data_IF_600721097004
#
_entry.id   IF_600721097004
#
_cell.length_a   1.000
_cell.length_b   1.000
_cell.length_c   1.000
_cell.angle_alpha   90.00
_cell.angle_beta   90.00
_cell.angle_gamma   90.00
#
_symmetry.space_group_name_H-M   'P 1'
#
loop_
_entity.id
_entity.type
_entity.pdbx_description
1 polymer ?
#
# COMPACT_ATOMS: atom_id res chain seq x y z
N UNK A 1 20.76 -6.05 78.35
CA UNK A 1 20.00 -4.64 77.90
C UNK A 1 20.52 -4.81 76.12
N UNK A 2 20.00 -5.60 75.31
CA UNK A 2 20.37 -5.87 73.90
C UNK A 2 19.52 -5.05 72.72
N UNK A 3 20.58 -3.74 72.33
CA UNK A 3 19.52 -3.33 71.26
C UNK A 3 19.79 -4.03 69.96
N UNK A 4 18.44 -4.12 69.52
CA UNK A 4 18.85 -4.81 68.02
C UNK A 4 18.36 -3.60 66.74
N UNK A 5 19.19 -3.62 66.06
CA UNK A 5 19.00 -2.59 64.57
C UNK A 5 18.59 -3.16 63.66
N UNK A 6 18.12 -2.55 63.09
CA UNK A 6 16.55 -2.93 61.83
C UNK A 6 17.20 -2.10 60.95
N UNK A 7 18.11 -2.55 60.49
CA UNK A 7 18.26 -2.59 58.76
C UNK A 7 17.28 -2.30 57.75
N UNK A 8 16.67 -0.96 57.78
CA UNK A 8 15.30 -1.19 56.63
C UNK A 8 16.51 -0.74 55.56
N UNK A 9 16.29 -2.28 54.46
CA UNK A 9 16.79 -2.04 53.09
C UNK A 9 15.56 -1.81 52.49
N UNK A 10 15.45 0.07 52.14
CA UNK A 10 14.79 0.28 50.76
C UNK A 10 15.16 -0.28 49.31
N UNK A 11 14.00 -1.56 48.78
CA UNK A 11 14.38 -1.78 47.32
C UNK A 11 13.56 -0.59 46.81
N UNK A 12 14.43 0.40 45.97
CA UNK A 12 14.01 1.13 44.73
C UNK A 12 13.69 0.64 43.61
N UNK A 13 12.39 0.56 43.33
CA UNK A 13 11.77 -0.12 41.93
C UNK A 13 12.47 0.80 40.97
N UNK A 14 13.21 0.17 40.14
CA UNK A 14 13.30 1.54 38.54
C UNK A 14 12.58 0.58 37.44
N UNK A 15 11.49 1.84 37.42
CA UNK A 15 10.63 1.82 36.17
C UNK A 15 11.16 2.07 35.14
N UNK A 16 11.70 0.92 34.68
CA UNK A 16 11.90 1.13 33.28
C UNK A 16 10.80 1.36 32.27
N UNK A 17 10.51 2.82 32.27
CA UNK A 17 9.54 3.60 31.31
C UNK A 17 10.03 3.33 29.38
N UNK A 18 9.14 2.03 29.20
CA UNK A 18 9.45 1.64 27.56
C UNK A 18 8.87 2.78 26.81
N UNK A 19 9.80 3.22 26.62
CA UNK A 19 9.54 4.69 25.38
C UNK A 19 9.07 3.97 24.07
N UNK A 20 7.81 3.21 24.16
CA UNK A 20 7.34 2.90 22.83
C UNK A 20 6.96 3.91 21.88
N UNK A 21 8.72 4.14 21.16
CA UNK A 21 8.17 5.39 19.67
C UNK A 21 7.15 5.05 19.05
N UNK A 22 6.38 5.79 19.23
CA UNK A 22 5.07 5.20 17.92
C UNK A 22 6.06 5.60 16.90
N UNK A 23 6.05 4.36 15.96
CA UNK A 23 6.36 4.49 14.59
C UNK A 23 5.32 5.25 13.83
N UNK A 24 5.76 6.67 13.52
CA UNK A 24 5.00 7.21 12.69
C UNK A 24 4.84 6.78 11.33
N UNK A 25 3.30 6.21 11.06
CA UNK A 25 3.07 5.69 9.98
C UNK A 25 3.71 6.91 8.90
N UNK A 26 4.18 6.28 7.77
CA UNK A 26 4.86 7.62 6.41
C UNK A 26 3.04 8.19 6.54
N UNK A 27 3.38 8.88 5.85
CA UNK A 27 2.10 10.36 5.56
C UNK A 27 1.44 9.19 4.30
N UNK A 28 -0.07 9.26 4.46
CA UNK A 28 -1.04 8.84 3.49
C UNK A 28 -0.54 9.30 2.06
N UNK A 29 0.21 10.21 2.15
CA UNK A 29 0.31 10.56 -0.04
C UNK A 29 1.13 11.48 0.72
N UNK A 30 2.05 12.00 -0.42
CA UNK A 30 2.85 13.22 -0.88
C UNK A 30 2.37 14.04 -1.40
N UNK A 31 2.59 15.30 -1.19
CA UNK A 31 1.74 16.96 -2.33
C UNK A 31 1.99 16.12 -3.88
N UNK A 32 1.68 16.56 -4.92
CA UNK A 32 1.37 16.00 -6.21
C UNK A 32 0.61 14.58 -6.57
N UNK A 33 0.47 14.10 -5.21
CA UNK A 33 -0.47 12.68 -5.45
C UNK A 33 -1.86 12.79 -5.18
N UNK A 34 -2.99 12.97 -6.28
CA UNK A 34 -4.38 12.69 -5.98
C UNK A 34 -4.98 11.24 -6.78
N UNK A 35 -5.69 10.68 -6.09
CA UNK A 35 -6.79 9.54 -6.33
C UNK A 35 -8.24 10.02 -6.72
N UNK A 36 -9.40 9.45 -7.72
CA UNK A 36 -10.25 10.20 -7.47
C UNK A 36 -11.33 8.37 -7.66
N UNK A 37 -12.32 8.02 -7.20
CA UNK A 37 -12.75 6.67 -7.42
C UNK A 37 -14.18 7.26 -8.52
N UNK A 38 -13.53 6.63 -10.06
CA UNK A 38 -14.28 6.99 -11.16
C UNK A 38 -16.01 6.46 -10.95
N UNK A 39 -15.96 5.03 -10.16
CA UNK A 39 -16.85 4.09 -9.80
C UNK A 39 -16.98 3.09 -8.72
N UNK A 40 -17.83 2.77 -8.20
CA UNK A 40 -17.97 1.81 -7.30
C UNK A 40 -18.95 0.55 -7.43
N UNK A 41 -18.69 -0.37 -7.42
CA UNK A 41 -20.52 -1.34 -7.20
C UNK A 41 -20.07 -2.23 -6.05
N UNK A 42 -21.18 -2.88 -5.16
CA UNK A 42 -20.97 -3.47 -4.76
C UNK A 42 -21.96 -4.77 -5.43
N UNK A 43 -21.04 -5.98 -5.78
CA UNK A 43 -21.07 -7.19 -6.23
C UNK A 43 -21.89 -8.54 -5.13
N UNK A 44 -22.55 -9.14 -5.47
CA UNK A 44 -22.33 -10.04 -4.74
C UNK A 44 -21.13 -11.57 -4.90
N UNK A 45 -21.19 -12.54 -3.66
CA UNK A 45 -20.79 -13.38 -4.40
C UNK A 45 -20.83 -13.96 -5.43
N UNK A 46 -19.03 -14.05 -6.14
CA UNK A 46 -19.44 -14.52 -7.90
C UNK A 46 -18.10 -15.78 -7.36
N UNK A 47 -18.21 -16.75 -8.87
CA UNK A 47 -17.50 -17.60 -9.32
C UNK A 47 -17.82 -17.60 -11.05
N UNK A 48 -16.42 -16.89 -11.20
CA UNK A 48 -16.70 -16.77 -12.48
C UNK A 48 -15.64 -17.61 -13.23
N UNK A 49 -15.68 -18.98 -14.10
CA UNK A 49 -14.37 -19.40 -15.23
C UNK A 49 -14.77 -19.23 -16.85
N UNK A 50 -14.01 -18.92 -16.78
CA UNK A 50 -13.61 -18.78 -18.49
C UNK A 50 -12.54 -19.57 -19.23
N UNK A 51 -12.52 -19.79 -20.53
CA UNK A 51 -11.44 -20.26 -21.10
C UNK A 51 -11.75 -19.68 -22.60
N UNK A 52 -10.71 -19.85 -23.57
CA UNK A 52 -10.53 -19.31 -24.51
C UNK A 52 -10.18 -20.75 -25.47
N UNK A 53 -10.55 -20.78 -26.97
CA UNK A 53 -10.44 -21.65 -27.72
C UNK A 53 -10.47 -20.86 -29.09
N UNK A 54 -9.44 -21.18 -29.98
CA UNK A 54 -8.49 -22.06 -29.56
C UNK A 54 -7.36 -21.46 -28.58
N UNK A 55 -6.65 -22.09 -27.55
CA UNK A 55 -5.48 -21.32 -26.71
C UNK A 55 -5.38 -22.16 -25.44
N UNK A 56 -4.43 -21.59 -24.52
CA UNK A 56 -4.89 -21.99 -22.53
C UNK A 56 -5.46 -20.80 -21.79
N UNK A 57 -5.51 -19.90 -22.62
CA UNK A 57 -6.21 -18.79 -21.58
C UNK A 57 -7.05 -19.16 -20.83
N UNK A 58 -7.33 -18.91 -19.63
CA UNK A 58 -7.82 -19.45 -18.06
C UNK A 58 -8.13 -18.38 -17.21
N UNK A 59 -9.18 -18.08 -16.65
CA UNK A 59 -9.82 -17.22 -15.72
C UNK A 59 -9.97 -17.87 -15.06
N UNK A 60 -10.03 -17.92 -13.51
CA UNK A 60 -10.87 -18.58 -12.39
C UNK A 60 -10.69 -17.45 -11.21
N UNK A 61 -12.04 -16.32 -11.19
CA UNK A 61 -12.22 -15.91 -10.54
C UNK A 61 -13.76 -15.68 -9.65
N UNK A 62 -13.11 -16.09 -8.25
CA UNK A 62 -14.05 -16.41 -7.17
C UNK A 62 -13.68 -15.49 -5.74
N UNK A 63 -15.16 -14.86 -5.34
CA UNK A 63 -15.31 -14.06 -4.30
C UNK A 63 -16.37 -14.78 -3.08
N UNK A 64 -15.60 -15.64 -1.87
CA UNK A 64 -17.19 -16.17 -1.23
C UNK A 64 -18.19 -15.30 -0.79
N UNK A 65 -17.85 -13.98 -0.77
CA UNK A 65 -18.84 -13.20 -0.22
C UNK A 65 -19.11 -11.80 -0.96
N UNK A 66 -20.02 -11.08 -0.51
CA UNK A 66 -19.76 -9.44 -1.25
C UNK A 66 -18.53 -9.10 -1.35
N UNK A 67 -18.67 -8.29 -2.52
CA UNK A 67 -17.16 -7.41 -2.79
C UNK A 67 -17.63 -5.92 -3.08
N UNK A 68 -17.10 -5.04 -2.74
CA UNK A 68 -16.74 -4.06 -3.19
C UNK A 68 -15.98 -3.79 -4.55
N UNK A 69 -16.35 -3.17 -5.74
CA UNK A 69 -15.36 -3.24 -6.60
C UNK A 69 -15.27 -1.65 -7.04
N UNK A 70 -13.96 -1.23 -7.08
CA UNK A 70 -13.46 0.07 -7.49
C UNK A 70 -13.05 0.66 -8.54
N UNK A 71 -13.51 1.66 -9.27
CA UNK A 71 -12.41 1.70 -10.33
C UNK A 71 -11.94 3.31 -9.74
N UNK A 72 -10.17 3.27 -9.84
CA UNK A 72 -9.68 4.36 -9.56
C UNK A 72 -8.99 4.87 -10.61
N UNK A 73 -9.08 6.10 -10.79
CA UNK A 73 -8.24 7.13 -11.38
C UNK A 73 -6.89 7.46 -10.60
N UNK A 74 -5.76 7.53 -10.51
CA UNK A 74 -4.35 8.23 -9.44
C UNK A 74 -3.65 9.07 -10.35
N UNK A 75 -3.26 10.75 -9.97
CA UNK A 75 -2.51 10.84 -10.51
C UNK A 75 -1.27 11.71 -9.58
N UNK A 76 -0.20 11.48 -10.55
CA UNK A 76 1.27 11.75 -10.09
C UNK A 76 1.64 13.15 -11.03
N UNK A 77 1.96 14.15 -9.81
CA UNK A 77 1.71 15.58 -10.73
C UNK A 77 3.35 16.38 -10.37
N UNK A 78 4.62 16.49 -10.43
CA UNK A 78 5.18 16.62 -9.75
C UNK A 78 5.05 18.19 -9.27
N UNK A 79 4.52 19.08 -11.01
CA UNK A 79 4.33 20.54 -10.58
C UNK A 79 3.85 21.17 -9.69
N UNK A 80 2.91 20.33 -8.81
CA UNK A 80 2.05 20.60 -7.58
C UNK A 80 2.83 20.81 -5.99
N UNK A 81 3.74 20.33 -6.34
CA UNK A 81 4.74 20.26 -5.25
C UNK A 81 6.54 20.88 -5.73
N UNK A 82 6.70 21.61 -6.25
CA UNK A 82 7.91 22.20 -6.97
C UNK A 82 8.85 20.91 -7.41
N UNK A 83 8.26 20.33 -8.09
CA UNK A 83 9.62 19.05 -8.41
C UNK A 83 10.04 17.91 -7.83
N UNK A 84 8.79 17.76 -7.06
CA UNK A 84 9.02 16.48 -5.53
C UNK A 84 8.81 15.29 -6.25
N UNK A 85 8.82 13.98 -5.79
CA UNK A 85 8.68 12.84 -6.48
C UNK A 85 7.19 12.91 -5.45
N UNK A 86 6.03 12.92 -6.01
CA UNK A 86 4.87 12.04 -5.71
C UNK A 86 4.79 10.74 -5.21
N UNK A 87 4.07 10.37 -4.52
CA UNK A 87 3.88 9.10 -3.71
C UNK A 87 2.59 8.77 -3.29
N UNK A 88 2.31 7.50 -3.23
CA UNK A 88 1.02 7.09 -2.66
C UNK A 88 1.13 7.19 -1.10
N UNK A 89 2.11 6.84 -0.30
CA UNK A 89 2.74 6.48 0.52
C UNK A 89 2.53 4.78 0.74
N UNK A 90 3.14 4.08 1.77
CA UNK A 90 3.21 3.06 1.77
C UNK A 90 2.07 2.72 2.42
N UNK A 91 1.27 1.68 1.56
CA UNK A 91 0.09 0.64 2.14
C UNK A 91 -0.43 -0.20 1.78
N UNK A 92 -1.07 -1.04 2.06
CA UNK A 92 -1.65 -2.39 1.73
C UNK A 92 -2.98 -1.88 1.67
N UNK A 93 -3.80 -3.28 0.29
CA UNK A 93 -5.42 -3.65 0.22
C UNK A 93 -5.66 -4.92 1.40
N UNK A 94 -6.86 -5.01 1.12
CA UNK A 94 -7.53 -5.90 1.89
C UNK A 94 -7.58 -7.14 0.77
N UNK A 95 -7.92 -6.94 -0.57
CA UNK A 95 -7.93 -7.27 -1.61
C UNK A 95 -7.37 -6.69 -3.13
N UNK A 96 -6.98 -7.56 -3.89
CA UNK A 96 -6.19 -7.20 -4.78
C UNK A 96 -6.42 -6.02 -6.02
N UNK A 97 -5.21 -5.54 -6.79
CA UNK A 97 -5.81 -4.52 -7.78
C UNK A 97 -4.72 -4.48 -8.78
N UNK A 98 -5.84 -4.37 -9.70
CA UNK A 98 -5.20 -4.35 -11.31
C UNK A 98 -4.89 -3.11 -11.92
N UNK A 99 -3.69 -2.39 -12.12
CA UNK A 99 -3.21 -1.32 -11.94
C UNK A 99 -2.68 -1.42 -13.58
N UNK A 100 -3.24 -0.21 -14.34
CA UNK A 100 -2.82 0.56 -15.71
C UNK A 100 -2.07 1.35 -15.99
N UNK A 101 -1.02 1.90 -15.77
CA UNK A 101 -0.20 2.83 -16.17
C UNK A 101 -0.70 3.39 -17.40
N UNK A 102 -1.62 4.99 -17.48
CA UNK A 102 -2.14 5.38 -18.88
C UNK A 102 -1.85 6.29 -19.50
N UNK A 103 -0.31 6.71 -18.61
CA UNK A 103 0.39 8.20 -18.96
C UNK A 103 1.48 8.18 -18.08
N UNK A 104 2.67 8.37 -18.55
CA UNK A 104 4.10 8.75 -17.93
C UNK A 104 4.31 7.37 -17.58
N UNK A 105 5.42 7.76 -16.30
CA UNK A 105 5.69 6.30 -15.64
C UNK A 105 5.81 6.10 -14.30
N UNK A 106 5.62 5.74 -13.74
CA UNK A 106 5.73 5.21 -11.77
C UNK A 106 6.50 4.41 -11.71
N UNK A 107 7.16 3.76 -10.79
CA UNK A 107 8.08 3.65 -10.27
C UNK A 107 7.16 2.51 -8.44
N UNK A 108 7.12 1.18 -8.72
CA UNK A 108 6.84 0.23 -7.82
C UNK A 108 8.03 -0.11 -6.91
N UNK A 109 8.13 -0.02 -5.24
CA UNK A 109 8.51 -0.59 -4.44
C UNK A 109 7.45 -1.20 -3.33
N UNK A 110 8.49 -2.94 -2.74
CA UNK A 110 7.74 -3.86 -2.32
C UNK A 110 8.16 -3.48 -0.80
N UNK A 111 7.39 -3.45 0.09
CA UNK A 111 7.14 -3.50 1.79
C UNK A 111 8.49 -4.83 2.13
N UNK A 112 8.78 -5.87 1.67
CA UNK A 112 9.36 -6.95 2.11
C UNK A 112 10.57 -7.21 1.39
N UNK A 113 11.19 -6.38 0.03
CA UNK A 113 11.94 -6.14 -0.17
C UNK A 113 13.43 -5.85 0.99
N UNK A 114 14.15 -6.70 0.49
CA UNK A 114 15.32 -6.69 1.60
C UNK A 114 16.38 -5.47 0.72
N UNK A 115 15.99 -5.16 -0.76
CA UNK A 115 17.20 -4.59 -1.40
C UNK A 115 16.73 -3.31 -2.39
N UNK A 116 14.99 -2.83 -1.76
CA UNK A 116 14.42 -1.74 -2.38
C UNK A 116 14.43 -1.70 -4.18
N UNK A 117 14.57 -3.09 -4.32
CA UNK A 117 14.28 -3.04 -5.95
C UNK A 117 13.22 -2.31 -6.95
N UNK A 118 13.52 -1.00 -7.70
CA UNK A 118 13.01 -0.31 -8.19
C UNK A 118 11.70 -1.16 -9.43
N UNK A 119 10.80 -1.39 -9.31
CA UNK A 119 9.58 -2.06 -10.45
C UNK A 119 8.85 -0.53 -11.51
N UNK A 120 9.68 -0.29 -12.28
CA UNK A 120 8.93 0.52 -13.84
C UNK A 120 8.29 0.50 -14.25
N UNK A 121 7.19 0.96 -14.51
CA UNK A 121 6.22 0.90 -15.07
C UNK A 121 5.60 2.01 -16.12
N UNK A 122 5.57 1.69 -17.41
CA UNK A 122 5.23 3.07 -18.40
C UNK A 122 4.11 2.93 -19.76
N UNK A 123 3.44 3.96 -19.88
CA UNK A 123 2.09 3.74 -20.46
C UNK A 123 3.15 3.33 -21.94
N UNK A 124 4.20 3.22 -21.84
CA UNK A 124 4.55 3.46 -23.19
C UNK A 124 5.49 1.42 -23.82
N UNK A 125 5.56 1.05 -22.12
CA UNK A 125 5.98 -0.37 -22.23
C UNK A 125 5.21 -1.48 -21.56
N UNK A 126 6.24 -1.80 -20.73
CA UNK A 126 5.57 -2.76 -19.37
C UNK A 126 4.06 -1.25 -18.94
N UNK A 127 3.10 -1.38 -18.79
CA UNK A 127 2.29 -0.59 -18.57
C UNK A 127 1.02 -1.13 -17.80
N UNK A 128 1.14 -2.51 -16.97
CA UNK A 128 0.32 -2.73 -15.89
C UNK A 128 1.43 -3.77 -14.77
N UNK A 129 0.66 -3.52 -13.34
CA UNK A 129 1.24 -4.24 -12.38
C UNK A 129 0.34 -4.62 -11.49
N UNK A 130 -0.14 -5.87 -10.63
CA UNK A 130 -1.10 -6.43 -10.13
C UNK A 130 -0.24 -6.80 -8.21
N UNK A 131 -1.39 -6.00 -7.73
CA UNK A 131 -0.84 -5.90 -5.95
C UNK A 131 -1.98 -6.71 -5.61
N UNK A 132 -1.90 -7.81 -4.95
CA UNK A 132 -2.67 -8.85 -4.37
C UNK A 132 -3.22 -8.85 -3.47
N UNK A 133 -2.62 -7.73 -2.43
CA UNK A 133 -3.53 -7.10 -1.50
C UNK A 133 -3.25 -8.24 -0.47
N UNK A 134 -4.32 -7.96 0.73
CA UNK A 134 -3.84 -9.13 1.96
C UNK A 134 -2.89 -8.80 2.53
N UNK A 135 -2.11 -7.91 3.03
CA UNK A 135 -1.20 -7.34 3.10
C UNK A 135 0.32 -7.56 2.52
N UNK A 136 0.09 -7.42 1.41
CA UNK A 136 1.09 -6.87 0.53
C UNK A 136 1.17 -4.94 0.75
N UNK A 137 2.46 -4.92 1.14
CA UNK A 137 2.97 -3.48 1.32
C UNK A 137 3.83 -3.53 0.41
N UNK A 138 3.32 -1.93 -0.04
CA UNK A 138 3.80 -1.22 -0.95
C UNK A 138 3.68 -0.14 -1.37
N UNK A 139 4.52 0.83 -2.35
CA UNK A 139 4.56 2.17 -2.69
C UNK A 139 4.77 2.65 -4.41
N UNK A 140 4.00 3.25 -4.36
CA UNK A 140 3.77 3.77 -6.18
C UNK A 140 4.54 4.82 -6.03
N UNK A 141 5.30 5.67 -6.50
CA UNK A 141 6.16 6.78 -6.99
C UNK A 141 5.95 7.01 -8.39
N UNK A 142 6.21 8.66 -8.59
CA UNK A 142 6.09 8.62 -10.04
C UNK A 142 8.22 9.60 -9.48
N UNK A 143 9.00 8.89 -10.08
CA UNK A 143 10.28 9.71 -10.26
C UNK A 143 11.04 9.67 -11.52
N UNK A 144 10.05 10.16 -11.98
CA UNK A 144 9.60 10.28 -13.91
C UNK A 144 10.11 11.98 -14.11
N UNK A 145 9.68 12.89 -13.24
CA UNK A 145 10.04 14.39 -13.29
C UNK A 145 8.38 14.69 -14.07
N UNK A 146 7.63 14.46 -14.97
CA UNK A 146 6.39 13.94 -15.72
C UNK A 146 5.44 13.82 -15.02
N UNK A 147 4.39 14.04 -15.53
CA UNK A 147 2.72 13.80 -15.15
C UNK A 147 2.57 12.21 -15.28
N UNK A 148 2.81 11.92 -14.38
CA UNK A 148 2.22 10.20 -14.89
C UNK A 148 0.53 9.84 -14.04
N UNK A 149 -0.17 9.00 -14.71
CA UNK A 149 -1.77 8.83 -14.46
C UNK A 149 -1.63 7.05 -14.24
N UNK A 150 -2.06 6.61 -13.09
CA UNK A 150 -3.20 5.40 -13.64
C UNK A 150 -4.69 5.16 -13.66
N UNK A 151 -5.21 3.76 -13.95
CA UNK A 151 -6.12 3.35 -13.79
C UNK A 151 -6.22 2.22 -13.31
N UNK A 152 -6.46 2.11 -11.50
CA UNK A 152 -6.89 0.79 -10.71
C UNK A 152 -8.25 0.33 -10.62
N UNK A 153 -8.11 -0.91 -10.63
CA UNK A 153 -9.62 -1.91 -10.74
C UNK A 153 -9.34 -3.07 -9.30
N UNK A 154 -9.85 -2.36 -8.33
CA UNK A 154 -9.69 -3.50 -7.08
C UNK A 154 -10.87 -3.77 -6.13
N UNK A 155 -10.77 -5.04 -5.97
CA UNK A 155 -11.48 -5.51 -5.57
C UNK A 155 -11.20 -6.00 -3.75
N UNK A 156 -12.35 -5.66 -3.05
CA UNK A 156 -12.15 -5.52 -1.29
C UNK A 156 -13.35 -6.30 -0.88
N UNK A 157 -12.82 -6.63 0.35
CA UNK A 157 -14.65 -7.06 0.92
C UNK A 157 -15.09 -6.06 1.70
N UNK A 158 -16.70 -6.37 0.90
CA UNK A 158 -17.41 -5.12 0.76
C UNK A 158 -17.58 -4.45 2.55
N UNK A 159 -17.69 -3.10 2.57
CA UNK A 159 -17.62 -2.54 3.56
C UNK A 159 -16.11 -2.50 3.80
N UNK A 160 -15.13 -2.76 3.64
CA UNK A 160 -13.69 -3.09 3.74
C UNK A 160 -13.01 -1.47 3.65
N UNK A 161 -11.88 -0.83 4.67
CA UNK A 161 -11.19 0.10 4.31
C UNK A 161 -10.74 -0.57 3.08
N UNK A 162 -10.66 0.62 1.95
CA UNK A 162 -10.23 0.08 0.40
C UNK A 162 -8.45 0.55 0.58
N UNK A 163 -7.72 0.64 1.23
CA UNK A 163 -6.69 1.46 1.80
C UNK A 163 -6.05 1.14 2.63
N UNK A 164 -5.19 0.71 3.49
CA UNK A 164 -4.58 0.61 4.78
C UNK A 164 -2.74 1.09 5.03
N UNK A 165 -2.93 2.36 5.55
CA UNK A 165 -1.85 2.47 6.00
C UNK A 165 -0.73 1.72 6.36
N UNK A 166 0.55 1.63 5.68
CA UNK A 166 1.25 1.23 6.87
C UNK A 166 3.55 1.72 6.72
N UNK A 167 3.66 1.31 7.73
CA UNK A 167 5.20 1.64 8.03
C UNK A 167 5.93 1.47 6.45
N UNK A 168 7.10 2.19 6.35
CA UNK A 168 7.78 2.26 4.97
C UNK A 168 9.05 0.75 5.44
N UNK A 169 9.41 0.51 4.52
CA UNK A 169 10.29 -0.39 4.57
C UNK A 169 11.93 0.16 4.85
N UNK A 170 12.36 -0.42 6.08
CA UNK A 170 13.42 0.56 6.43
C UNK A 170 14.70 0.39 5.23
N UNK A 171 14.56 -0.50 4.32
CA UNK A 171 15.48 -0.49 3.03
C UNK A 171 15.41 0.79 2.24
N UNK A 172 14.13 1.38 2.36
CA UNK A 172 13.75 1.93 1.41
C UNK A 172 14.56 3.47 1.52
N UNK A 173 15.21 4.24 1.27
CA UNK A 173 15.62 5.48 1.84
C UNK A 173 15.10 6.74 1.47
N UNK A 174 13.54 6.43 1.39
CA UNK A 174 12.10 8.21 0.75
C UNK A 174 11.24 7.48 1.66
#
# INVERSE_FOLDING_TARGET
MKSRWILLVALAAIDAAAFGGKVLATPPTTPGFSGTTLAKATIAALHIKAHAKPGHWKVDLKTKEDSDLYVQQNTWDPSLCGGCMPGTGWHTHPGPSIIIVTQGTVTAYEGDDPTCTPHVYSASGSNSLVDIGGGDVHIIRNESGAVAKTVAVQFVPKGADRRIDEPGNPNCPF
#
